data_IF_853960810311
#
_entry.id   IF_853960810311
#
_cell.length_a   1.000
_cell.length_b   1.000
_cell.length_c   1.000
_cell.angle_alpha   90.00
_cell.angle_beta   90.00
_cell.angle_gamma   90.00
#
_symmetry.space_group_name_H-M   'P 1'
#
loop_
_entity.id
_entity.type
_entity.pdbx_description
1 polymer ?
#
# COMPACT_ATOMS: atom_id res chain seq x y z
N UNK A 1 26.93 -3.30 17.56
CA UNK A 1 25.56 -3.86 17.76
C UNK A 1 25.31 -4.71 16.38
N UNK A 2 25.73 -3.78 15.42
CA UNK A 2 25.26 -4.51 14.10
C UNK A 2 26.16 -5.24 13.60
N UNK A 3 26.97 -5.23 13.50
CA UNK A 3 28.57 -6.17 13.41
C UNK A 3 28.44 -7.46 13.95
N UNK A 4 27.97 -7.48 15.20
CA UNK A 4 27.11 -8.71 15.90
C UNK A 4 26.16 -9.22 15.68
N UNK A 5 24.89 -8.67 14.91
CA UNK A 5 24.07 -9.45 14.67
C UNK A 5 24.41 -9.87 13.17
N UNK A 6 25.21 -9.08 12.52
CA UNK A 6 25.66 -10.00 10.98
C UNK A 6 26.11 -10.87 11.04
N UNK A 7 27.26 -11.01 12.06
CA UNK A 7 27.89 -12.65 12.11
C UNK A 7 27.46 -13.09 12.69
N UNK A 8 25.80 -13.26 13.52
CA UNK A 8 25.31 -13.99 13.49
C UNK A 8 24.55 -14.89 13.00
N UNK A 9 23.73 -13.78 11.90
CA UNK A 9 23.43 -14.19 10.42
C UNK A 9 24.10 -14.75 9.82
N UNK A 10 25.10 -14.80 9.46
CA UNK A 10 25.99 -15.65 8.31
C UNK A 10 26.32 -16.75 9.57
N UNK A 11 26.79 -17.11 10.53
CA UNK A 11 26.71 -18.66 11.29
C UNK A 11 25.50 -19.22 11.13
N UNK A 12 24.10 -18.91 10.92
CA UNK A 12 23.00 -19.17 11.00
C UNK A 12 22.88 -19.46 9.55
N UNK A 13 23.60 -19.22 8.35
CA UNK A 13 23.56 -19.52 7.05
C UNK A 13 24.69 -20.34 6.92
N UNK A 14 25.98 -20.56 7.16
CA UNK A 14 27.14 -21.67 7.55
C UNK A 14 25.93 -23.30 7.44
N UNK A 15 25.13 -23.02 8.60
CA UNK A 15 24.27 -24.27 9.00
C UNK A 15 23.52 -24.59 8.35
N UNK A 16 22.95 -24.19 6.96
CA UNK A 16 22.01 -24.27 6.48
C UNK A 16 22.21 -25.48 5.50
N UNK A 17 21.56 -26.19 5.37
CA UNK A 17 21.75 -26.95 3.80
C UNK A 17 21.70 -26.10 2.14
N UNK A 18 22.05 -26.56 1.35
CA UNK A 18 22.12 -25.85 -0.26
C UNK A 18 20.97 -25.62 -0.08
N UNK A 19 19.64 -26.51 -0.47
CA UNK A 19 18.41 -26.16 -0.87
C UNK A 19 17.68 -25.31 0.31
N UNK A 20 17.67 -25.27 1.72
CA UNK A 20 17.56 -24.34 2.18
C UNK A 20 17.85 -22.84 1.64
N UNK A 21 19.48 -23.22 1.60
CA UNK A 21 20.31 -21.59 1.08
C UNK A 21 19.25 -20.94 -0.31
N UNK A 22 19.03 -21.89 -1.12
CA UNK A 22 18.05 -21.65 -2.45
C UNK A 22 17.01 -21.16 -1.99
N UNK A 23 15.85 -21.69 -1.14
CA UNK A 23 14.84 -21.21 -0.64
C UNK A 23 14.63 -19.92 -0.18
N UNK A 24 15.65 -19.74 1.03
CA UNK A 24 16.46 -18.40 1.57
C UNK A 24 16.53 -17.34 0.46
N UNK A 25 17.34 -17.76 -0.53
CA UNK A 25 17.73 -16.78 -1.74
C UNK A 25 16.63 -16.51 -2.68
N UNK A 26 15.69 -17.23 -2.79
CA UNK A 26 14.31 -17.07 -3.42
C UNK A 26 13.53 -15.99 -2.82
N UNK A 27 13.57 -16.45 -1.54
CA UNK A 27 12.79 -15.37 -0.32
C UNK A 27 13.35 -14.13 -0.83
N UNK A 28 14.07 -13.77 -0.23
CA UNK A 28 15.17 -12.53 -0.30
C UNK A 28 14.45 -12.15 -1.59
N UNK A 29 14.88 -12.37 -2.80
CA UNK A 29 15.01 -11.90 -4.18
C UNK A 29 13.23 -11.32 -4.06
N UNK A 30 12.46 -12.25 -3.89
CA UNK A 30 10.95 -11.70 -4.15
C UNK A 30 11.11 -10.44 -3.38
N UNK A 31 11.37 -10.53 -1.85
CA UNK A 31 10.87 -9.10 -0.75
C UNK A 31 11.98 -7.93 -1.81
N UNK A 32 13.19 -8.05 -2.06
CA UNK A 32 14.17 -6.99 -3.00
C UNK A 32 13.12 -6.74 -4.01
N UNK A 33 12.83 -7.64 -5.16
CA UNK A 33 12.32 -7.59 -5.93
C UNK A 33 10.86 -6.55 -6.04
N UNK A 34 9.64 -6.64 -4.66
CA UNK A 34 9.07 -6.01 -3.80
C UNK A 34 9.43 -4.40 -3.91
N UNK A 35 10.31 -4.41 -3.08
CA UNK A 35 11.09 -3.02 -2.90
C UNK A 35 11.29 -2.37 -3.81
N UNK A 36 11.91 -3.09 -4.77
CA UNK A 36 12.49 -2.19 -6.31
C UNK A 36 10.84 -1.93 -6.47
N UNK A 37 10.39 -2.44 -7.17
CA UNK A 37 8.75 -1.93 -7.64
C UNK A 37 8.49 -0.53 -7.00
N UNK A 38 8.34 -0.86 -5.40
CA UNK A 38 7.64 0.39 -4.85
C UNK A 38 8.64 1.73 -5.29
N UNK A 39 10.34 1.65 -5.45
CA UNK A 39 11.20 2.64 -5.65
C UNK A 39 10.75 3.45 -6.62
N UNK A 40 10.43 2.08 -7.70
CA UNK A 40 10.11 2.80 -9.25
C UNK A 40 9.00 3.44 -9.54
N UNK A 41 8.06 2.79 -8.95
CA UNK A 41 6.31 3.67 -8.62
C UNK A 41 6.52 4.63 -8.17
N UNK A 42 7.42 5.14 -6.79
CA UNK A 42 7.91 6.81 -6.21
C UNK A 42 8.42 7.25 -7.59
N UNK A 43 9.74 6.71 -8.14
CA UNK A 43 10.27 7.80 -8.89
C UNK A 43 9.70 8.19 -10.29
N UNK A 44 7.96 7.00 -10.72
CA UNK A 44 7.32 7.55 -11.53
C UNK A 44 6.26 8.79 -11.19
N UNK A 45 5.92 8.50 -10.28
CA UNK A 45 4.95 9.36 -9.58
C UNK A 45 5.52 10.87 -8.95
N UNK A 46 7.20 10.95 -9.19
CA UNK A 46 7.37 12.09 -8.65
C UNK A 46 7.90 12.95 -10.12
N UNK A 47 8.12 12.24 -11.08
CA UNK A 47 8.34 12.40 -12.42
C UNK A 47 7.02 13.08 -12.70
N UNK A 48 5.68 12.83 -12.32
CA UNK A 48 4.80 13.03 -13.10
C UNK A 48 4.06 14.64 -11.91
N UNK A 49 4.90 14.87 -10.78
CA UNK A 49 4.65 16.00 -9.94
C UNK A 49 5.51 17.01 -10.51
N UNK A 50 6.74 16.65 -11.06
CA UNK A 50 7.67 17.44 -11.80
C UNK A 50 7.41 18.36 -12.97
N UNK A 51 7.10 17.74 -13.95
CA UNK A 51 6.22 17.87 -15.22
C UNK A 51 5.18 18.40 -15.02
N UNK A 52 4.44 18.86 -13.86
CA UNK A 52 3.04 19.56 -13.81
C UNK A 52 1.71 18.93 -14.20
N UNK A 53 1.73 17.60 -14.13
CA UNK A 53 0.91 16.70 -14.60
C UNK A 53 -0.04 16.54 -13.66
N UNK A 54 0.62 16.10 -12.37
CA UNK A 54 -0.35 16.34 -11.20
C UNK A 54 -0.10 17.49 -10.40
N UNK A 55 -0.84 17.68 -9.17
CA UNK A 55 -0.24 18.95 -8.36
C UNK A 55 -0.15 18.06 -7.45
N UNK A 56 -0.49 17.33 -7.03
CA UNK A 56 -0.15 16.41 -5.60
C UNK A 56 -0.10 15.02 -5.51
N UNK A 57 0.54 14.26 -4.60
CA UNK A 57 0.29 13.20 -4.52
C UNK A 57 -0.08 12.69 -3.47
N UNK A 58 -1.43 12.21 -3.59
CA UNK A 58 -2.20 12.11 -2.61
C UNK A 58 -1.48 10.63 -1.65
N UNK A 59 -1.30 10.93 -0.12
CA UNK A 59 -0.64 9.85 0.51
C UNK A 59 -1.90 9.02 1.25
N UNK A 60 -1.72 7.34 0.38
CA UNK A 60 -2.24 6.57 0.65
C UNK A 60 -2.87 6.44 2.42
N UNK A 61 -4.23 6.84 2.46
CA UNK A 61 -5.03 7.15 3.53
C UNK A 61 -5.66 5.54 4.18
N UNK A 62 -4.24 5.29 4.97
CA UNK A 62 -4.77 3.85 6.19
C UNK A 62 -5.79 4.95 6.84
N UNK A 63 -6.82 5.44 6.73
CA UNK A 63 -8.37 5.38 6.99
C UNK A 63 -9.30 3.93 6.48
N UNK A 64 -8.67 3.42 7.68
CA UNK A 64 -10.29 2.50 7.87
C UNK A 64 -11.05 3.01 7.39
N UNK A 65 -12.05 2.04 5.84
CA UNK A 65 -13.47 2.67 5.61
C UNK A 65 -13.74 3.06 6.74
N UNK A 66 -13.75 4.81 6.47
CA UNK A 66 -14.82 5.09 7.49
C UNK A 66 -15.88 4.89 6.98
N UNK A 67 -16.50 4.38 7.79
CA UNK A 67 -18.04 4.11 7.71
C UNK A 67 -18.83 4.70 7.42
N UNK A 68 -19.45 5.37 5.74
CA UNK A 68 -20.13 6.29 5.08
C UNK A 68 -21.08 6.83 5.80
N UNK A 69 -20.94 7.38 6.84
CA UNK A 69 -22.01 8.12 7.74
C UNK A 69 -23.45 8.61 7.00
N UNK A 70 -24.34 8.17 7.21
CA UNK A 70 -25.96 8.40 6.67
C UNK A 70 -25.63 10.06 6.82
N UNK A 71 -25.98 10.84 6.03
CA UNK A 71 -25.52 12.42 6.20
C UNK A 71 -27.44 12.05 5.87
N UNK A 72 -27.87 12.80 7.63
CA UNK A 72 -29.16 13.19 7.94
C UNK A 72 -29.38 14.94 7.14
N UNK A 73 -30.68 14.16 6.14
CA UNK A 73 -31.38 15.33 5.48
C UNK A 73 -32.68 15.83 5.92
N UNK A 74 -32.58 17.62 5.99
CA UNK A 74 -33.74 17.93 6.58
C UNK A 74 -34.70 18.01 5.12
N UNK A 75 -35.65 17.32 5.46
CA UNK A 75 -37.17 17.87 4.63
C UNK A 75 -37.60 15.92 4.36
N UNK A 76 -38.84 16.21 3.74
CA UNK A 76 -39.47 15.14 3.04
C UNK A 76 -38.87 14.05 2.49
N UNK A 77 -38.82 12.82 2.58
CA UNK A 77 -37.87 11.93 1.64
C UNK A 77 -38.43 11.92 0.33
N UNK A 78 -37.62 11.39 -0.37
CA UNK A 78 -38.14 11.94 -1.76
C UNK A 78 -39.14 10.70 -2.75
N UNK A 79 -38.58 9.64 -1.99
CA UNK A 79 -40.10 8.33 -2.17
C UNK A 79 -41.54 9.59 -1.64
N UNK A 80 -41.83 10.50 -0.78
CA UNK A 80 -43.10 10.58 -0.63
C UNK A 80 -43.21 11.44 -1.04
N UNK A 81 -41.99 12.63 -1.55
CA UNK A 81 -42.63 13.57 -3.28
C UNK A 81 -43.14 12.99 -4.43
N UNK A 82 -42.37 11.63 -5.04
CA UNK A 82 -42.53 11.36 -6.29
C UNK A 82 -44.04 10.67 -5.99
N UNK A 83 -44.41 10.26 -5.07
CA UNK A 83 -46.03 9.71 -4.68
C UNK A 83 -46.83 11.62 -5.35
N UNK A 84 -46.70 12.06 -4.36
CA UNK A 84 -47.20 13.27 -4.61
C UNK A 84 -47.43 14.12 -6.13
N UNK A 85 -46.22 13.91 -6.18
CA UNK A 85 -45.95 14.89 -7.91
C UNK A 85 -46.62 13.79 -8.97
N UNK A 86 -47.73 12.00 -8.71
CA UNK A 86 -47.75 11.39 -9.92
C UNK A 86 -49.49 11.13 -9.16
N UNK A 87 -49.49 12.20 -8.54
CA UNK A 87 -51.23 12.19 -8.44
C UNK A 87 -51.67 13.55 -9.37
#
# INVERSE_FOLDING_TARGET
>A
MTEAILNQILHQLEALEPEELQQLNQVIQKHLAAKEEAVQRTRFYQALLTSGLVKQLKQPSYNRQTERQLIQIQGKPVSDTIIDERR
#
